data_IF_504316438389
#
_entry.id   IF_504316438389
#
_cell.length_a   1.000
_cell.length_b   1.000
_cell.length_c   1.000
_cell.angle_alpha   90.00
_cell.angle_beta   90.00
_cell.angle_gamma   90.00
#
_symmetry.space_group_name_H-M   'P 1'
#
loop_
_entity.id
_entity.type
_entity.pdbx_description
1 polymer ?
#
# COMPACT_ATOMS: atom_id res chain seq x y z
N UNK A 1 29.60 -0.54 -44.79
CA UNK A 1 29.86 0.29 -45.77
C UNK A 1 28.17 1.63 -45.99
N UNK A 2 28.92 2.88 -45.36
CA UNK A 2 27.66 4.02 -45.14
C UNK A 2 26.55 4.06 -45.37
N UNK A 3 25.61 5.21 -45.38
CA UNK A 3 25.66 5.66 -43.73
C UNK A 3 24.55 6.61 -43.13
N UNK A 4 24.30 6.15 -41.80
CA UNK A 4 23.39 6.92 -40.94
C UNK A 4 23.15 8.76 -41.57
N UNK A 5 22.17 9.36 -41.24
CA UNK A 5 22.23 10.89 -40.86
C UNK A 5 21.45 10.98 -39.90
N UNK A 6 21.55 11.90 -39.04
CA UNK A 6 21.21 12.78 -38.26
C UNK A 6 21.09 13.92 -39.26
N UNK A 7 19.68 14.58 -38.54
CA UNK A 7 18.43 15.64 -38.61
C UNK A 7 18.50 16.25 -37.56
N UNK A 8 18.59 17.74 -36.95
CA UNK A 8 18.73 17.88 -35.76
C UNK A 8 17.19 19.46 -36.34
N UNK A 9 17.42 19.92 -34.84
CA UNK A 9 15.87 20.73 -34.62
C UNK A 9 16.47 21.59 -35.65
N UNK A 10 15.02 22.29 -36.03
CA UNK A 10 14.98 23.99 -36.49
C UNK A 10 13.73 24.57 -35.59
N UNK A 11 13.79 25.24 -34.22
CA UNK A 11 12.58 25.59 -33.36
C UNK A 11 12.48 27.63 -34.45
N UNK A 12 11.48 27.48 -34.50
CA UNK A 12 11.22 28.70 -35.19
C UNK A 12 10.03 29.10 -34.65
N UNK A 13 9.80 30.60 -33.91
CA UNK A 13 8.86 30.94 -33.03
C UNK A 13 8.56 32.39 -33.89
N UNK A 14 7.53 32.98 -33.91
CA UNK A 14 6.79 34.12 -34.46
C UNK A 14 6.55 34.91 -35.87
N UNK A 15 5.30 34.63 -36.68
CA UNK A 15 4.04 35.31 -36.14
C UNK A 15 3.03 35.40 -37.33
N UNK A 16 1.69 35.96 -36.48
CA UNK A 16 1.01 36.61 -36.95
C UNK A 16 -0.07 35.97 -38.51
N UNK A 17 -1.08 36.25 -38.31
CA UNK A 17 -2.26 36.56 -38.95
C UNK A 17 -2.83 36.00 -40.37
N UNK A 18 -3.97 35.13 -40.41
CA UNK A 18 -5.17 35.68 -41.05
C UNK A 18 -6.37 34.48 -41.64
N UNK A 19 -7.33 34.52 -40.99
CA UNK A 19 -8.33 33.56 -41.55
C UNK A 19 -8.46 33.26 -42.62
N UNK A 20 -8.79 32.00 -43.27
CA UNK A 20 -9.34 31.52 -44.00
C UNK A 20 -10.68 30.20 -43.68
N UNK A 21 -12.19 30.73 -43.48
CA UNK A 21 -13.64 29.92 -43.35
C UNK A 21 -13.05 28.21 -43.57
N UNK A 22 -13.23 27.50 -43.43
CA UNK A 22 -13.66 26.29 -43.87
C UNK A 22 -14.22 25.47 -42.30
N UNK A 23 -15.28 25.01 -42.78
CA UNK A 23 -16.57 24.62 -42.08
C UNK A 23 -16.54 22.76 -41.65
N UNK A 24 -16.99 22.95 -40.58
CA UNK A 24 -17.71 21.24 -40.10
C UNK A 24 -16.70 20.61 -38.77
N UNK A 25 -16.53 20.60 -37.71
CA UNK A 25 -17.24 19.55 -37.13
C UNK A 25 -17.25 19.60 -35.81
N UNK A 26 -18.52 20.29 -34.75
CA UNK A 26 -18.35 20.39 -33.18
C UNK A 26 -19.10 19.36 -33.13
N UNK A 27 -17.83 18.06 -32.44
CA UNK A 27 -17.95 17.01 -32.05
C UNK A 27 -18.11 17.69 -30.29
N UNK A 28 -18.85 17.83 -29.99
CA UNK A 28 -19.70 18.10 -28.61
C UNK A 28 -19.96 16.18 -28.03
N UNK A 29 -18.41 15.95 -27.79
CA UNK A 29 -18.07 14.76 -26.54
C UNK A 29 -18.94 15.66 -25.47
N UNK A 30 -20.02 15.22 -24.93
CA UNK A 30 -20.60 15.19 -23.57
C UNK A 30 -20.17 13.89 -22.93
N UNK A 31 -18.63 14.73 -22.66
CA UNK A 31 -18.22 13.38 -21.63
C UNK A 31 -19.47 13.79 -20.25
N UNK A 32 -20.38 12.58 -19.96
CA UNK A 32 -20.89 12.63 -18.97
C UNK A 32 -19.47 12.24 -18.20
N UNK A 33 -19.34 13.47 -17.09
CA UNK A 33 -18.74 13.13 -15.82
C UNK A 33 -19.53 12.45 -15.03
N UNK A 34 -19.87 10.97 -15.32
CA UNK A 34 -19.53 10.13 -13.92
C UNK A 34 -18.07 10.38 -13.49
N UNK A 35 -17.70 11.55 -12.94
CA UNK A 35 -16.56 11.62 -11.89
C UNK A 35 -17.23 10.96 -10.51
N UNK A 36 -17.10 9.11 -10.68
CA UNK A 36 -16.44 9.16 -9.67
C UNK A 36 -15.26 9.29 -9.43
N UNK A 37 -14.28 9.85 -8.47
CA UNK A 37 -12.59 10.01 -8.22
C UNK A 37 -12.84 9.01 -7.64
N UNK A 38 -13.30 7.71 -7.54
CA UNK A 38 -12.45 6.83 -6.96
C UNK A 38 -11.21 7.31 -7.82
N UNK A 39 -10.15 8.18 -6.91
CA UNK A 39 -8.97 8.07 -6.95
C UNK A 39 -8.22 7.20 -6.86
N UNK A 40 -7.38 5.87 -8.02
CA UNK A 40 -6.71 4.81 -8.10
C UNK A 40 -6.03 5.01 -7.33
N UNK A 41 -5.68 5.14 -5.66
CA UNK A 41 -4.75 4.92 -5.03
C UNK A 41 -3.92 4.48 -5.51
N UNK A 42 -2.64 5.37 -5.80
CA UNK A 42 -1.51 4.24 -6.19
C UNK A 42 -1.00 3.12 -5.27
N UNK A 43 -1.59 1.85 -4.84
CA UNK A 43 -0.69 1.12 -4.05
C UNK A 43 -0.18 0.05 -4.92
N UNK A 44 1.27 0.37 -4.04
CA UNK A 44 2.41 -1.17 -4.02
C UNK A 44 2.57 -1.71 -3.16
N UNK A 45 2.42 -2.82 -3.42
CA UNK A 45 2.51 -4.01 -2.35
C UNK A 45 3.98 -4.87 -2.53
N UNK A 46 4.34 -5.00 -1.36
CA UNK A 46 5.88 -5.82 -1.43
C UNK A 46 5.77 -6.82 -0.44
N UNK A 47 6.47 -8.14 -1.21
CA UNK A 47 6.61 -8.90 0.34
C UNK A 47 7.87 -8.74 1.22
N UNK A 48 7.51 -9.18 2.23
CA UNK A 48 8.68 -9.08 3.38
C UNK A 48 9.01 -10.52 4.10
N UNK A 49 10.31 -10.71 3.76
CA UNK A 49 10.52 -12.17 4.04
C UNK A 49 12.07 -11.48 5.03
N UNK A 50 12.01 -11.83 6.04
CA UNK A 50 13.18 -11.43 7.30
C UNK A 50 13.97 -12.62 8.04
N UNK A 51 14.74 -12.81 7.55
CA UNK A 51 15.98 -14.10 7.63
C UNK A 51 16.79 -13.67 8.65
N UNK A 52 17.37 -14.54 9.90
CA UNK A 52 18.42 -14.59 11.08
C UNK A 52 19.77 -14.28 10.09
N UNK A 53 20.73 -14.28 10.82
CA UNK A 53 22.28 -14.20 10.67
C UNK A 53 22.36 -16.13 10.66
N UNK A 54 21.55 -16.81 10.67
CA UNK A 54 21.31 -18.38 10.38
C UNK A 54 21.22 -18.95 9.18
N UNK A 55 20.68 -17.74 8.56
CA UNK A 55 19.54 -17.91 7.45
C UNK A 55 17.93 -18.83 7.46
N UNK A 56 17.22 -18.85 8.76
CA UNK A 56 16.71 -19.49 9.08
C UNK A 56 15.68 -17.97 9.02
N UNK A 57 13.96 -18.18 8.38
CA UNK A 57 13.19 -17.28 8.21
C UNK A 57 13.10 -16.87 10.08
N UNK A 58 12.83 -15.56 10.23
CA UNK A 58 12.23 -14.58 11.41
C UNK A 58 10.39 -13.89 10.76
N UNK A 59 10.72 -13.15 9.46
CA UNK A 59 9.36 -12.69 9.92
C UNK A 59 8.65 -13.28 8.28
N UNK A 60 7.65 -12.93 7.80
CA UNK A 60 6.73 -13.34 7.03
C UNK A 60 5.66 -12.14 6.95
N UNK A 61 5.80 -11.24 5.73
CA UNK A 61 4.35 -10.79 5.96
C UNK A 61 4.49 -9.59 4.20
N UNK A 62 3.46 -8.32 4.39
CA UNK A 62 3.61 -7.72 3.53
C UNK A 62 3.94 -6.18 3.79
N UNK A 63 4.62 -5.69 2.83
CA UNK A 63 4.52 -3.91 3.17
C UNK A 63 3.59 -3.40 1.86
N UNK A 64 2.70 -2.32 2.19
CA UNK A 64 1.68 -1.82 1.41
C UNK A 64 1.93 -0.25 1.33
N UNK A 65 2.67 0.22 0.15
CA UNK A 65 2.67 1.65 0.30
C UNK A 65 1.99 2.63 -0.29
N UNK A 66 1.37 3.68 0.16
CA UNK A 66 -0.07 4.56 -0.25
C UNK A 66 1.10 5.46 -0.98
N UNK A 67 1.14 5.78 -2.35
CA UNK A 67 2.32 6.83 -2.53
C UNK A 67 1.50 7.57 -2.39
N UNK A 68 -0.03 7.83 -2.68
CA UNK A 68 -0.54 9.66 -2.65
C UNK A 68 -0.09 9.67 -1.30
N UNK A 69 0.01 9.67 -0.32
CA UNK A 69 0.09 9.82 1.01
C UNK A 69 1.21 9.93 1.49
N UNK A 70 2.37 9.78 1.14
CA UNK A 70 3.49 8.93 1.38
C UNK A 70 3.04 8.19 2.62
N UNK A 71 2.46 6.97 2.91
CA UNK A 71 2.08 6.24 4.00
C UNK A 71 2.82 4.61 3.27
N UNK A 72 2.70 3.74 4.62
CA UNK A 72 3.27 2.64 4.79
C UNK A 72 2.79 2.04 5.70
N UNK A 73 2.64 0.46 5.55
CA UNK A 73 1.91 -0.48 6.24
C UNK A 73 2.44 -1.52 6.04
N UNK A 74 3.11 -2.12 6.91
CA UNK A 74 3.64 -3.50 7.35
C UNK A 74 2.74 -4.62 7.78
N UNK A 75 1.97 -5.74 7.59
CA UNK A 75 1.33 -6.26 8.29
C UNK A 75 2.47 -7.52 8.57
N UNK A 76 2.70 -8.60 9.12
CA UNK A 76 3.92 -9.39 9.58
C UNK A 76 3.80 -10.65 10.46
N UNK A 77 3.54 -11.69 9.86
CA UNK A 77 4.30 -12.83 11.20
C UNK A 77 5.09 -12.77 11.44
N UNK A 78 5.92 -12.79 12.30
CA UNK A 78 7.28 -13.25 12.88
C UNK A 78 7.38 -14.22 14.13
N UNK A 79 8.22 -15.42 14.21
CA UNK A 79 8.65 -16.10 14.97
C UNK A 79 9.96 -15.57 15.94
N UNK A 80 10.22 -15.40 16.79
CA UNK A 80 11.07 -15.50 17.56
C UNK A 80 11.17 -16.99 18.60
N UNK A 81 12.26 -17.25 19.52
CA UNK A 81 12.09 -18.65 20.08
C UNK A 81 11.20 -18.44 20.97
N UNK A 82 10.25 -17.63 21.11
CA UNK A 82 9.35 -18.17 22.74
C UNK A 82 7.96 -17.62 22.18
N UNK A 83 7.51 -17.21 20.88
CA UNK A 83 6.39 -16.89 20.24
C UNK A 83 6.18 -16.53 18.95
N UNK A 84 4.92 -16.98 18.21
CA UNK A 84 4.63 -16.47 16.83
C UNK A 84 3.73 -14.93 17.37
N UNK A 85 3.83 -13.77 16.41
CA UNK A 85 3.33 -12.44 16.78
C UNK A 85 2.94 -11.83 15.47
N UNK A 86 2.00 -11.62 15.46
CA UNK A 86 1.05 -10.81 13.86
C UNK A 86 1.75 -9.84 14.05
N UNK A 87 2.28 -8.64 13.35
CA UNK A 87 2.58 -7.09 13.56
C UNK A 87 2.05 -6.55 13.05
N UNK A 88 1.03 -5.79 12.82
CA UNK A 88 0.80 -4.30 12.21
C UNK A 88 1.82 -2.81 12.52
N UNK A 89 2.29 -2.77 11.66
CA UNK A 89 3.23 -0.67 11.60
C UNK A 89 2.72 -0.27 10.54
N UNK A 90 2.45 1.11 10.86
CA UNK A 90 2.01 2.33 9.88
C UNK A 90 3.16 2.92 10.55
N UNK A 91 3.50 3.97 8.65
CA UNK A 91 4.16 5.14 9.36
C UNK A 91 3.94 5.99 8.11
N UNK A 92 4.01 7.42 8.36
CA UNK A 92 4.17 8.68 7.22
C UNK A 92 5.20 9.45 7.51
N UNK A 93 5.36 9.83 6.03
CA UNK A 93 6.38 10.14 5.99
C UNK A 93 6.48 11.79 6.71
N UNK A 94 7.63 11.87 7.27
CA UNK A 94 8.11 13.54 8.24
C UNK A 94 6.37 13.36 9.31
N UNK A 95 5.60 12.51 9.29
CA UNK A 95 4.80 12.77 10.40
C UNK A 95 5.29 11.79 11.93
N UNK A 96 4.35 11.93 12.62
CA UNK A 96 4.56 11.37 13.99
C UNK A 96 3.23 10.12 14.17
N UNK A 97 2.84 9.22 14.12
CA UNK A 97 1.34 8.46 14.14
C UNK A 97 1.10 8.17 15.57
N UNK A 98 -0.01 8.34 16.13
CA UNK A 98 -0.26 8.57 17.85
C UNK A 98 -1.22 7.13 17.82
N UNK A 99 -1.71 6.32 16.73
CA UNK A 99 -3.07 5.22 16.66
C UNK A 99 -2.61 4.88 15.45
N UNK A 100 -2.98 3.54 15.42
CA UNK A 100 -3.23 2.75 14.17
C UNK A 100 -4.73 1.15 14.64
N UNK A 101 -5.38 1.94 13.48
CA UNK A 101 -6.39 0.74 13.12
C UNK A 101 -6.32 0.26 11.94
N UNK A 102 -6.75 -0.95 11.92
CA UNK A 102 -7.09 -2.00 10.68
C UNK A 102 -8.28 -2.94 10.94
N UNK A 103 -9.63 -2.84 10.18
CA UNK A 103 -10.35 -3.62 9.98
C UNK A 103 -10.15 -4.36 8.45
N UNK A 104 -10.72 -5.30 8.45
CA UNK A 104 -11.23 -6.30 7.25
C UNK A 104 -12.97 -6.23 7.28
N UNK A 105 -13.47 -7.09 6.09
CA UNK A 105 -14.91 -7.10 6.31
C UNK A 105 -15.72 -7.97 7.61
N UNK A 106 -14.53 -9.24 7.89
CA UNK A 106 -15.16 -9.58 9.50
C UNK A 106 -14.17 -9.04 10.62
N UNK A 107 -13.33 -8.78 10.60
CA UNK A 107 -12.19 -8.41 11.90
C UNK A 107 -12.19 -7.31 12.32
N UNK A 108 -12.37 -6.71 13.45
CA UNK A 108 -12.44 -5.51 13.98
C UNK A 108 -10.97 -5.42 14.64
N UNK A 109 -10.29 -4.28 14.33
CA UNK A 109 -8.95 -3.81 14.81
C UNK A 109 -9.26 -4.36 16.52
N UNK A 110 -10.11 -3.54 16.87
CA UNK A 110 -10.70 -4.21 18.62
C UNK A 110 -10.78 -5.35 19.50
N UNK A 111 -10.81 -6.28 18.59
CA UNK A 111 -10.92 -7.77 19.02
C UNK A 111 -9.60 -8.44 18.62
N UNK A 112 -8.79 -7.66 18.10
CA UNK A 112 -7.10 -8.58 17.97
C UNK A 112 -6.40 -7.71 18.51
N UNK A 113 -5.95 -6.34 18.32
CA UNK A 113 -4.74 -5.61 18.77
C UNK A 113 -4.97 -4.77 20.12
N UNK A 114 -4.21 -5.30 20.58
CA UNK A 114 -3.69 -4.46 22.11
C UNK A 114 -3.81 -2.82 21.76
N UNK A 115 -2.57 -2.37 23.00
CA UNK A 115 -2.31 -1.19 22.64
C UNK A 115 -1.30 -0.50 21.55
N UNK A 116 -1.33 0.44 20.95
CA UNK A 116 -0.42 0.71 20.05
C UNK A 116 0.64 0.94 20.78
N UNK A 117 2.04 0.78 20.14
CA UNK A 117 3.92 1.34 20.68
C UNK A 117 4.31 2.01 19.25
N UNK A 118 4.85 3.21 20.06
CA UNK A 118 5.09 4.35 19.54
C UNK A 118 6.34 4.18 19.43
N UNK A 119 6.81 4.21 18.13
CA UNK A 119 8.37 3.90 17.86
C UNK A 119 9.96 5.00 17.65
N UNK A 120 10.64 4.65 17.45
CA UNK A 120 11.87 5.65 17.52
C UNK A 120 11.75 6.81 16.42
N UNK A 121 11.73 6.18 15.23
CA UNK A 121 11.07 6.59 13.78
C UNK A 121 9.70 7.20 13.42
N UNK A 122 8.99 7.54 14.55
CA UNK A 122 7.54 8.26 14.89
C UNK A 122 6.28 7.43 13.81
N UNK A 123 7.04 5.66 13.61
CA UNK A 123 6.07 5.11 13.64
C UNK A 123 5.43 4.39 14.45
N UNK A 124 4.20 3.81 14.17
CA UNK A 124 3.47 3.01 15.47
C UNK A 124 3.22 1.66 14.68
N UNK A 125 3.58 0.47 16.03
CA UNK A 125 3.45 -0.92 15.87
C UNK A 125 2.54 -1.45 16.43
N UNK A 126 1.55 -2.75 16.40
CA UNK A 126 0.50 -3.02 17.06
C UNK A 126 0.87 -4.93 16.61
N UNK A 127 0.53 -5.47 18.10
CA UNK A 127 0.96 -6.88 18.05
C UNK A 127 -0.61 -7.57 18.53
N UNK A 128 -0.85 -8.81 17.65
CA UNK A 128 -1.21 -9.85 18.29
C UNK A 128 -0.78 -11.52 18.22
N UNK A 129 -1.52 -11.83 19.47
CA UNK A 129 -0.73 -13.29 19.01
C UNK A 129 -2.01 -14.44 17.62
N UNK A 130 -1.27 -14.51 16.78
CA UNK A 130 -1.64 -15.12 15.99
C UNK A 130 -2.18 -16.07 15.56
N UNK A 131 -2.42 -17.00 17.30
CA UNK A 131 -3.11 -17.89 17.48
C UNK A 131 -5.03 -17.96 17.95
N UNK A 132 -5.20 -16.25 17.78
CA UNK A 132 -6.50 -15.86 18.67
C UNK A 132 -7.35 -16.30 16.95
N UNK A 133 -8.75 -16.21 17.32
CA UNK A 133 -9.20 -16.66 16.28
C UNK A 133 -9.57 -15.57 15.22
N UNK A 134 -9.47 -14.41 15.68
CA UNK A 134 -9.40 -13.53 13.95
C UNK A 134 -7.83 -13.03 13.68
N UNK A 135 -7.13 -13.76 13.87
CA UNK A 135 -5.98 -13.29 13.38
C UNK A 135 -5.07 -13.57 11.89
N UNK A 136 -5.43 -15.06 11.94
CA UNK A 136 -5.64 -15.66 10.76
C UNK A 136 -6.32 -15.01 10.07
N UNK A 137 -7.68 -14.84 10.42
CA UNK A 137 -8.75 -14.31 9.55
C UNK A 137 -8.53 -13.11 9.14
N UNK A 138 -7.94 -12.08 9.71
CA UNK A 138 -7.70 -10.67 9.25
C UNK A 138 -6.09 -10.82 8.51
N UNK A 139 -5.19 -11.67 8.59
CA UNK A 139 -4.17 -11.31 7.09
C UNK A 139 -4.81 -12.13 5.95
N UNK A 140 -5.91 -13.35 5.88
CA UNK A 140 -6.35 -14.26 4.83
C UNK A 140 -7.41 -12.79 4.40
N UNK A 141 -8.24 -12.36 5.54
CA UNK A 141 -9.06 -11.48 4.23
C UNK A 141 -8.07 -9.57 3.85
N UNK A 142 -7.11 -9.38 4.48
CA UNK A 142 -6.26 -8.73 4.21
C UNK A 142 -5.66 -9.09 2.49
N UNK A 143 -5.06 -10.13 2.47
CA UNK A 143 -4.42 -10.96 1.21
C UNK A 143 -5.84 -10.96 -0.39
N UNK A 144 -6.97 -11.31 0.09
CA UNK A 144 -7.66 -11.41 -0.14
C UNK A 144 -8.94 -10.36 -1.11
N UNK A 145 -9.45 -9.66 0.01
CA UNK A 145 -10.43 -8.82 0.09
C UNK A 145 -9.84 -7.07 0.39
N UNK A 146 -8.50 -7.22 1.07
CA UNK A 146 -7.69 -6.03 1.50
C UNK A 146 -8.77 -5.25 2.68
N UNK A 147 -8.10 -4.05 3.22
CA UNK A 147 -8.33 -3.80 4.55
C UNK A 147 -8.87 -2.27 4.50
N UNK A 148 -9.72 -1.76 5.28
CA UNK A 148 -9.84 -0.49 6.08
C UNK A 148 -8.62 0.02 7.00
N UNK A 149 -7.57 0.94 7.00
CA UNK A 149 -6.63 1.34 7.72
C UNK A 149 -7.22 2.70 8.47
N UNK A 150 -6.81 3.35 9.54
CA UNK A 150 -7.17 4.65 9.96
C UNK A 150 -5.90 5.13 11.01
N UNK A 151 -5.15 5.97 10.21
CA UNK A 151 -4.11 6.52 11.20
C UNK A 151 -4.26 7.95 11.63
N UNK A 152 -4.23 7.98 12.95
CA UNK A 152 -4.31 9.22 14.12
C UNK A 152 -3.04 9.72 14.43
N UNK A 153 -2.86 10.97 14.02
CA UNK A 153 -2.15 11.91 13.93
C UNK A 153 -2.79 12.28 15.69
N UNK A 154 -1.34 13.01 16.76
CA UNK A 154 -1.36 14.06 17.81
C UNK A 154 -2.38 15.29 17.60
N UNK A 155 -2.23 15.63 16.71
CA UNK A 155 -2.95 16.80 16.12
C UNK A 155 -4.75 16.71 15.92
N UNK A 156 -4.60 15.42 16.14
CA UNK A 156 -6.31 14.63 16.22
C UNK A 156 -6.85 14.22 14.49
N UNK A 157 -6.09 14.46 13.62
CA UNK A 157 -6.12 14.28 12.24
C UNK A 157 -6.28 13.14 11.99
N UNK A 158 -7.45 12.85 11.25
CA UNK A 158 -7.03 10.61 10.82
C UNK A 158 -6.92 10.62 9.51
N UNK A 159 -5.87 10.23 8.56
CA UNK A 159 -5.99 9.36 7.85
C UNK A 159 -6.27 8.59 7.65
N UNK A 160 -7.01 8.06 6.44
CA UNK A 160 -7.58 6.63 6.04
C UNK A 160 -7.45 6.49 4.63
N UNK A 161 -7.11 5.21 5.15
CA UNK A 161 -6.29 4.22 3.93
C UNK A 161 -7.58 3.33 3.29
N UNK A 162 -7.44 2.85 2.58
CA UNK A 162 -8.78 1.60 1.74
C UNK A 162 -7.43 1.02 0.87
N UNK A 163 -7.49 -0.34 1.14
CA UNK A 163 -6.64 -1.61 0.61
C UNK A 163 -8.03 -1.99 0.24
N UNK A 164 -7.90 -2.15 -1.53
CA UNK A 164 -9.05 -3.11 -2.23
C UNK A 164 -8.47 -4.04 -2.77
N UNK A 165 -9.56 -4.89 -2.66
CA UNK A 165 -9.17 -6.19 -3.44
C UNK A 165 -8.07 -7.41 -3.15
N UNK A 166 -7.85 -8.34 -3.96
CA UNK A 166 -6.79 -9.51 -3.70
C UNK A 166 -5.88 -8.78 -4.30
N UNK A 167 -4.49 -8.89 -2.91
CA UNK A 167 -3.13 -8.44 -3.23
C UNK A 167 -2.74 -9.14 -4.53
N UNK A 168 -1.50 -8.84 -5.10
CA UNK A 168 -1.28 -9.12 -6.16
C UNK A 168 -0.35 -10.50 -5.98
N UNK A 169 -0.21 -11.49 -7.07
CA UNK A 169 0.02 -13.27 -7.06
C UNK A 169 1.14 -13.38 -6.42
N UNK A 170 2.03 -12.66 -6.93
CA UNK A 170 3.41 -12.78 -6.08
C UNK A 170 3.49 -12.83 -4.81
N UNK A 171 3.33 -11.47 -4.66
CA UNK A 171 3.16 -11.15 -2.98
C UNK A 171 2.57 -11.97 -2.43
N UNK A 172 1.25 -12.73 -2.67
CA UNK A 172 1.12 -13.74 -1.85
C UNK A 172 1.72 -15.10 -1.81
N UNK A 173 2.05 -15.48 -3.06
CA UNK A 173 2.65 -16.51 -3.02
C UNK A 173 3.91 -16.72 -2.63
N UNK A 174 4.78 -15.64 -2.02
CA UNK A 174 6.02 -15.35 -1.54
C UNK A 174 5.50 -15.54 -0.17
N UNK A 175 4.19 -14.75 0.45
CA UNK A 175 3.60 -15.02 1.78
C UNK A 175 3.83 -16.14 2.19
N UNK A 176 2.85 -16.89 1.55
CA UNK A 176 2.20 -18.47 1.54
C UNK A 176 3.42 -19.46 1.80
N UNK A 177 4.50 -19.08 0.89
CA UNK A 177 5.67 -19.78 0.99
C UNK A 177 6.40 -19.23 2.22
N UNK A 178 6.72 -18.20 2.36
CA UNK A 178 7.41 -17.94 3.50
C UNK A 178 6.88 -18.50 5.10
N UNK A 179 5.45 -18.43 5.22
CA UNK A 179 4.81 -18.95 6.35
C UNK A 179 4.51 -19.84 6.25
N UNK A 180 4.74 -20.80 5.13
CA UNK A 180 4.91 -22.03 5.56
C UNK A 180 6.00 -23.05 6.10
N UNK A 181 6.98 -22.13 5.52
CA UNK A 181 8.63 -22.49 6.08
C UNK A 181 8.47 -21.78 7.98
N UNK A 182 8.03 -20.54 7.80
CA UNK A 182 8.24 -20.11 9.53
C UNK A 182 7.68 -21.13 10.56
N UNK A 183 6.51 -21.88 9.82
CA UNK A 183 6.06 -22.54 10.91
C UNK A 183 6.43 -24.10 10.72
N UNK A 184 7.31 -24.55 9.88
CA UNK A 184 7.93 -26.26 9.98
C UNK A 184 8.35 -26.01 11.55
#
# INVERSE_FOLDING_TARGET
>A
MFPNPYFSLQLTRHALLKNVYGAIAIVSATFVSCSDPALSSQVAMFPIIEMNSGGEIRSCGVRTIFVDYGAELDVKLSRSDRAARLTVRGRVEGRRISSLSIDTASVKDGDLFGTSNALEDGSIEREADPNQAGATALIQQFFLSGASIQLHFPDGETLRLQLDGTSPNSVRQAYLNCAGDLFR
#
